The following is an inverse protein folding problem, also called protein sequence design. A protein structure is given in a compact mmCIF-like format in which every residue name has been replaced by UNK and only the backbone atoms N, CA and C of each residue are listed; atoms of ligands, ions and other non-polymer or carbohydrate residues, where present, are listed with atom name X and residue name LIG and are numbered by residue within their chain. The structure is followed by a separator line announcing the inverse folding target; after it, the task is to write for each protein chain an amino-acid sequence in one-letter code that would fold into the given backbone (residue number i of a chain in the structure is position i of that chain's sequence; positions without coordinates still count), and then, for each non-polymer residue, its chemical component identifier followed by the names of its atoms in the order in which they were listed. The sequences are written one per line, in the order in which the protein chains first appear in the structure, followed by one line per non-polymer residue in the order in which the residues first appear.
data_IF_617567164669
#
_entry.id   IF_617567164669
#
_cell.length_a   1.000
_cell.length_b   1.000
_cell.length_c   1.000
_cell.angle_alpha   90.00
_cell.angle_beta   90.00
_cell.angle_gamma   90.00
#
_symmetry.space_group_name_H-M   'P 1'
#
loop_
_entity.id
_entity.type
_entity.pdbx_description
1 polymer ?
#
# COMPACT_ATOMS: atom_id res chain seq x y z
N UNK A 1 -31.91 47.82 -23.88
CA UNK A 1 -30.61 47.22 -24.12
C UNK A 1 -30.17 46.05 -22.52
N UNK A 2 -30.54 45.30 -22.72
CA UNK A 2 -30.08 44.24 -21.68
C UNK A 2 -29.11 43.57 -22.15
N UNK A 3 -28.26 43.32 -20.95
CA UNK A 3 -27.26 43.03 -20.86
C UNK A 3 -27.38 41.23 -20.39
N UNK A 4 -27.31 39.97 -21.06
CA UNK A 4 -27.91 38.69 -20.53
C UNK A 4 -26.56 37.87 -20.18
N UNK A 5 -26.75 38.31 -18.65
CA UNK A 5 -25.67 37.98 -17.87
C UNK A 5 -25.75 35.64 -18.34
N UNK A 6 -24.30 35.56 -18.80
CA UNK A 6 -23.97 34.04 -18.88
C UNK A 6 -23.92 33.39 -17.76
N UNK A 7 -25.04 32.82 -17.04
CA UNK A 7 -24.44 32.18 -15.93
C UNK A 7 -23.58 30.68 -16.20
N UNK A 8 -23.04 30.66 -16.24
CA UNK A 8 -21.72 29.34 -16.43
C UNK A 8 -21.92 28.38 -15.36
N UNK A 9 -23.09 27.39 -15.61
CA UNK A 9 -23.26 26.64 -14.32
C UNK A 9 -22.04 25.62 -14.32
N UNK A 10 -20.86 25.84 -13.51
CA UNK A 10 -20.04 24.62 -13.27
C UNK A 10 -20.56 23.72 -12.61
N UNK A 11 -20.97 22.31 -13.37
CA UNK A 11 -21.34 21.23 -12.66
C UNK A 11 -19.82 21.03 -11.79
N UNK A 12 -20.09 20.89 -10.63
CA UNK A 12 -18.94 20.26 -9.97
C UNK A 12 -19.25 18.50 -10.14
N UNK A 13 -18.41 18.17 -10.50
CA UNK A 13 -18.35 16.39 -10.50
C UNK A 13 -18.34 15.51 -9.25
N UNK A 14 -19.39 15.37 -8.93
CA UNK A 14 -19.33 14.73 -7.53
C UNK A 14 -18.65 13.27 -7.73
N UNK A 15 -17.79 13.41 -6.36
CA UNK A 15 -16.44 12.21 -6.59
C UNK A 15 -17.41 10.94 -6.10
N UNK A 16 -17.24 10.12 -6.70
CA UNK A 16 -18.11 8.89 -6.77
C UNK A 16 -16.95 8.12 -5.62
N UNK A 17 -17.38 7.29 -4.42
CA UNK A 17 -16.89 6.80 -3.41
C UNK A 17 -17.55 5.26 -3.12
N UNK A 18 -16.86 3.97 -3.87
CA UNK A 18 -17.76 3.04 -3.45
C UNK A 18 -16.48 2.01 -2.21
N UNK A 19 -17.06 1.84 -0.86
CA UNK A 19 -16.40 0.84 -0.71
C UNK A 19 -17.04 -0.65 -0.32
N UNK A 20 -16.57 -1.34 -0.29
CA UNK A 20 -16.88 -2.98 0.14
C UNK A 20 -15.67 -3.71 0.87
N UNK A 21 -16.66 -4.74 1.52
CA UNK A 21 -16.09 -5.50 2.51
C UNK A 21 -16.03 -6.47 2.07
N UNK A 22 -14.87 -6.79 1.67
CA UNK A 22 -14.72 -8.29 1.16
C UNK A 22 -13.60 -9.10 0.51
N UNK A 23 -13.61 -9.95 0.08
CA UNK A 23 -11.82 -10.74 -0.34
C UNK A 23 -11.89 -10.40 -1.09
N UNK A 24 -10.82 -9.45 -1.72
CA UNK A 24 -10.69 -9.21 -3.64
C UNK A 24 -10.89 -10.44 -4.39
N UNK A 25 -10.60 -11.80 -4.10
CA UNK A 25 -10.66 -12.74 -5.30
C UNK A 25 -12.63 -12.92 -5.50
N UNK A 26 -13.27 -12.25 -4.55
CA UNK A 26 -14.69 -11.80 -5.28
C UNK A 26 -15.36 -10.66 -5.86
N UNK A 27 -14.06 -9.73 -6.04
CA UNK A 27 -14.05 -8.68 -6.68
C UNK A 27 -14.96 -8.76 -8.09
N UNK A 28 -15.08 -10.19 -8.86
CA UNK A 28 -15.68 -10.01 -10.17
C UNK A 28 -17.60 -9.67 -9.85
N UNK A 29 -17.97 -9.95 -8.69
CA UNK A 29 -19.36 -9.74 -8.15
C UNK A 29 -19.57 -8.12 -7.83
N UNK A 30 -18.67 -7.20 -8.18
CA UNK A 30 -19.15 -5.73 -7.57
C UNK A 30 -18.87 -4.60 -9.05
N UNK A 31 -18.25 -5.78 -10.06
CA UNK A 31 -18.09 -4.78 -11.27
C UNK A 31 -17.30 -3.75 -11.63
N UNK A 32 -15.87 -3.74 -10.88
CA UNK A 32 -15.05 -2.22 -10.52
C UNK A 32 -14.55 -2.22 -11.82
N UNK A 33 -15.04 -1.04 -12.06
CA UNK A 33 -14.32 -0.11 -13.35
C UNK A 33 -12.69 -0.31 -13.44
N UNK A 34 -12.25 -0.71 -14.94
CA UNK A 34 -10.82 -0.67 -14.78
C UNK A 34 -10.11 0.63 -14.24
N UNK A 35 -9.22 0.48 -12.89
CA UNK A 35 -8.28 1.68 -12.21
C UNK A 35 -7.08 2.31 -12.49
N UNK A 36 -7.20 2.89 -12.63
CA UNK A 36 -5.63 3.97 -13.03
C UNK A 36 -4.71 3.68 -12.36
N UNK A 37 -4.56 3.99 -11.40
CA UNK A 37 -4.42 2.90 -10.11
C UNK A 37 -4.80 2.55 -9.19
N UNK A 38 -3.98 1.64 -8.20
CA UNK A 38 -4.07 0.83 -7.41
C UNK A 38 -3.16 1.13 -5.97
N UNK A 39 -3.71 1.24 -4.76
CA UNK A 39 -2.60 1.62 -3.72
C UNK A 39 -3.22 0.12 -3.11
N UNK A 40 -2.43 -0.54 -2.57
CA UNK A 40 -2.91 -1.86 -1.86
C UNK A 40 -2.07 -2.01 -0.95
N UNK A 41 -2.49 -2.17 0.36
CA UNK A 41 -1.80 -2.80 1.72
C UNK A 41 -1.64 -4.02 1.82
N UNK A 42 -0.70 -5.01 1.38
CA UNK A 42 -1.15 -6.35 1.49
C UNK A 42 -0.75 -6.92 2.81
N UNK A 43 -1.13 -8.03 3.35
CA UNK A 43 -0.79 -8.90 4.27
C UNK A 43 0.77 -9.22 4.45
N UNK A 44 1.50 -8.61 5.68
CA UNK A 44 2.67 -8.07 5.53
C UNK A 44 3.34 -9.83 6.01
N UNK A 45 2.75 -10.90 6.50
CA UNK A 45 3.01 -12.49 6.25
C UNK A 45 4.24 -12.14 7.51
N UNK A 46 4.54 -11.80 8.20
CA UNK A 46 5.54 -11.58 9.83
C UNK A 46 4.99 -12.43 10.50
N UNK A 47 4.25 -13.24 10.92
CA UNK A 47 3.92 -14.10 11.47
C UNK A 47 3.34 -13.93 13.09
N UNK A 48 4.24 -14.50 13.45
CA UNK A 48 3.97 -14.27 15.18
C UNK A 48 5.03 -12.84 15.78
N UNK A 49 5.64 -12.30 14.29
CA UNK A 49 6.52 -10.98 14.71
C UNK A 49 5.40 -10.09 14.57
N UNK A 50 4.55 -9.72 14.28
CA UNK A 50 3.49 -8.61 14.55
C UNK A 50 3.14 -8.63 15.80
N UNK A 51 3.51 -7.03 16.61
CA UNK A 51 3.62 -6.87 17.71
C UNK A 51 2.01 -5.97 17.84
N UNK A 52 1.59 -5.48 19.00
CA UNK A 52 0.75 -4.25 19.24
C UNK A 52 1.81 -2.94 19.64
N UNK A 53 0.88 -2.33 19.48
CA UNK A 53 0.87 -1.04 19.07
C UNK A 53 1.46 -0.55 20.43
N UNK A 54 2.00 -0.90 22.05
CA UNK A 54 1.91 -0.63 23.33
C UNK A 54 3.57 -0.94 23.74
N UNK A 55 4.16 -0.27 24.39
CA UNK A 55 5.69 0.03 24.86
C UNK A 55 5.46 -1.16 25.98
N UNK A 56 4.25 -0.96 26.70
CA UNK A 56 4.00 -1.45 28.14
C UNK A 56 4.09 -3.34 27.68
N UNK A 57 3.92 -3.60 26.59
CA UNK A 57 4.00 -5.06 26.11
C UNK A 57 5.18 -5.48 26.31
N UNK A 58 6.37 -4.70 26.33
CA UNK A 58 7.13 -5.30 26.20
C UNK A 58 8.78 -4.72 27.17
N UNK A 59 7.62 -4.64 28.60
CA UNK A 59 8.52 -4.33 29.62
C UNK A 59 7.64 -4.09 30.66
N UNK A 60 8.36 -5.21 31.55
CA UNK A 60 7.24 -5.92 32.62
C UNK A 60 6.01 -6.57 32.63
N UNK A 61 6.22 -6.96 31.49
CA UNK A 61 5.33 -8.58 31.00
C UNK A 61 5.54 -9.44 31.60
N UNK A 62 4.72 -10.62 31.64
CA UNK A 62 4.88 -12.25 32.61
C UNK A 62 5.39 -13.15 31.86
N UNK A 63 6.04 -12.96 30.57
CA UNK A 63 7.29 -13.78 29.75
C UNK A 63 8.72 -14.03 30.79
N UNK A 64 9.11 -14.66 29.84
CA UNK A 64 10.72 -14.60 30.44
C UNK A 64 11.22 -13.42 30.07
N UNK A 65 11.05 -13.27 29.12
CA UNK A 65 11.90 -11.71 28.46
C UNK A 65 11.31 -10.30 28.66
N UNK A 66 10.07 -10.75 29.62
CA UNK A 66 9.36 -9.67 30.32
C UNK A 66 8.52 -8.81 29.37
N UNK A 67 8.22 -9.53 28.05
CA UNK A 67 6.97 -9.48 26.81
C UNK A 67 6.07 -10.11 27.50
N UNK A 68 4.87 -9.65 27.14
CA UNK A 68 3.32 -10.36 27.70
C UNK A 68 3.48 -11.05 26.59
N UNK A 69 2.51 -12.06 27.11
CA UNK A 69 1.73 -13.53 26.32
C UNK A 69 1.19 -12.90 24.84
N UNK A 70 0.84 -11.65 24.87
CA UNK A 70 -0.07 -11.10 23.69
C UNK A 70 1.12 -10.69 22.21
N UNK A 71 2.77 -10.74 22.95
CA UNK A 71 3.50 -10.27 22.38
C UNK A 71 3.89 -11.16 21.25
N UNK A 72 3.60 -12.71 21.40
CA UNK A 72 3.62 -13.87 20.40
C UNK A 72 2.36 -14.12 20.03
N UNK A 73 1.17 -13.13 19.71
CA UNK A 73 -0.26 -13.50 19.25
C UNK A 73 -0.27 -12.95 17.93
N UNK A 74 -0.40 -14.17 16.81
CA UNK A 74 -1.06 -13.47 15.72
C UNK A 74 -1.74 -12.28 15.14
N UNK A 75 -1.79 -11.11 14.83
CA UNK A 75 -2.72 -10.45 14.76
C UNK A 75 -3.79 -10.40 13.36
N UNK A 76 -3.32 -11.19 12.38
CA UNK A 76 -4.34 -11.60 11.33
C UNK A 76 -4.42 -12.59 10.97
N UNK A 77 -5.43 -13.37 11.22
CA UNK A 77 -5.83 -14.45 10.25
C UNK A 77 -5.56 -14.84 8.72
N UNK A 78 -5.33 -14.04 8.17
CA UNK A 78 -5.05 -13.76 6.72
C UNK A 78 -3.97 -13.62 6.30
N UNK A 79 -3.32 -13.19 6.92
CA UNK A 79 -1.83 -13.54 6.91
C UNK A 79 -1.22 -15.02 6.16
N UNK A 80 -1.76 -15.68 6.75
CA UNK A 80 -1.06 -17.16 6.13
C UNK A 80 -1.56 -17.67 5.00
N UNK A 81 -2.99 -17.18 4.46
CA UNK A 81 -3.40 -17.52 3.25
C UNK A 81 -3.35 -16.23 2.04
N UNK A 82 -2.93 -15.56 2.28
CA UNK A 82 -2.33 -14.25 1.30
C UNK A 82 -1.40 -14.89 0.13
N UNK A 83 -1.94 -14.99 -1.12
CA UNK A 83 -1.18 -15.47 -2.25
C UNK A 83 -0.61 -14.15 -3.78
N UNK A 84 0.43 -14.05 -3.08
CA UNK A 84 0.81 -12.81 -3.91
C UNK A 84 0.78 -13.14 -5.60
N UNK A 85 0.76 -13.78 -5.94
CA UNK A 85 0.35 -14.32 -7.26
C UNK A 85 -1.23 -13.96 -7.65
N UNK A 86 -2.50 -14.61 -6.57
CA UNK A 86 -3.60 -14.49 -6.87
C UNK A 86 -3.87 -12.73 -6.76
N UNK A 87 -3.21 -12.43 -5.83
CA UNK A 87 -3.26 -10.67 -5.81
C UNK A 87 -3.11 -9.85 -6.95
N UNK A 88 -1.61 -10.18 -7.97
CA UNK A 88 -1.50 -9.82 -9.02
C UNK A 88 -2.23 -10.01 -10.16
N UNK A 89 -2.59 -11.52 -10.48
CA UNK A 89 -3.40 -11.85 -11.30
C UNK A 89 -4.80 -10.56 -11.32
N UNK A 90 -5.48 -10.63 -9.96
CA UNK A 90 -6.10 -9.66 -9.68
C UNK A 90 -6.07 -8.39 -10.23
N UNK A 91 -5.09 -7.39 -9.66
CA UNK A 91 -5.31 -6.39 -10.50
C UNK A 91 -4.40 -6.52 -11.48
N UNK A 92 -3.48 -7.22 -12.09
CA UNK A 92 -3.12 -6.83 -13.86
C UNK A 92 -4.67 -7.15 -14.36
N UNK A 93 -6.03 -7.31 -14.11
CA UNK A 93 -7.04 -7.24 -14.52
C UNK A 93 -7.83 -6.01 -14.32
N UNK A 94 -7.64 -5.78 -13.41
CA UNK A 94 -8.06 -4.66 -12.34
C UNK A 94 -7.91 -3.18 -13.06
N UNK A 95 -6.24 -2.80 -13.61
CA UNK A 95 -5.52 -2.24 -14.46
C UNK A 95 -6.10 -1.65 -15.72
N UNK A 96 -6.19 -0.44 -16.16
CA UNK A 96 -6.68 0.24 -17.31
C UNK A 96 -5.36 -0.66 -18.47
N UNK A 97 -5.46 -0.65 -19.50
CA UNK A 97 -4.25 -1.26 -20.76
C UNK A 97 -3.34 0.24 -20.54
N UNK A 98 -2.35 -0.06 -21.03
CA UNK A 98 -1.14 1.46 -21.22
C UNK A 98 -1.70 1.67 -22.16
N UNK A 99 -1.87 3.33 -22.11
CA UNK A 99 -2.07 4.12 -23.09
C UNK A 99 -1.09 4.39 -24.44
N UNK A 100 -1.31 4.80 -25.65
CA UNK A 100 -0.17 5.04 -26.73
C UNK A 100 0.71 6.21 -25.95
N UNK A 101 0.49 7.35 -25.39
CA UNK A 101 1.07 8.71 -24.82
C UNK A 101 1.46 8.32 -23.46
N UNK A 102 2.49 8.69 -23.73
CA UNK A 102 3.64 8.73 -22.66
C UNK A 102 3.31 9.36 -21.29
N UNK A 103 3.28 9.22 -20.10
CA UNK A 103 2.75 9.70 -19.04
C UNK A 103 1.42 9.79 -18.44
N UNK A 104 0.92 8.62 -19.19
CA UNK A 104 -0.57 8.34 -18.63
C UNK A 104 -1.16 6.89 -18.78
N UNK A 105 0.14 6.21 -18.24
CA UNK A 105 0.26 4.66 -17.94
C UNK A 105 0.10 4.59 -16.26
N UNK A 106 -1.52 3.11 -16.45
CA UNK A 106 -1.65 3.05 -15.30
C UNK A 106 -0.95 2.46 -14.35
N UNK A 107 -0.64 2.65 -12.86
CA UNK A 107 0.63 2.08 -12.19
C UNK A 107 -0.19 1.78 -11.01
N UNK A 108 0.70 1.03 -9.81
CA UNK A 108 0.29 0.28 -8.47
C UNK A 108 1.30 0.56 -7.62
N UNK A 109 1.31 1.46 -6.59
CA UNK A 109 1.41 1.49 -5.56
C UNK A 109 1.21 -0.20 -4.29
N UNK A 110 2.35 -0.95 -3.76
CA UNK A 110 1.92 -1.51 -3.40
C UNK A 110 2.54 -1.63 -2.10
N UNK A 111 2.44 -1.48 -0.64
CA UNK A 111 2.63 -1.24 0.89
C UNK A 111 3.26 -3.41 1.20
N UNK A 112 4.15 -2.95 1.36
CA UNK A 112 5.09 -4.69 1.85
C UNK A 112 5.87 -4.76 3.09
N UNK A 113 6.18 -5.62 3.61
CA UNK A 113 7.24 -5.46 4.36
C UNK A 113 8.55 -5.83 3.46
N UNK A 114 9.37 -5.03 4.67
CA UNK A 114 10.70 -5.47 3.85
C UNK A 114 11.45 -6.66 3.03
N UNK A 115 10.97 -8.13 3.69
CA UNK A 115 10.83 -8.99 3.27
C UNK A 115 9.90 -9.29 1.76
N UNK A 116 8.97 -8.79 2.04
CA UNK A 116 8.21 -8.95 0.61
C UNK A 116 8.87 -8.17 -0.84
N UNK A 117 9.85 -7.28 -0.38
CA UNK A 117 10.13 -6.16 -1.55
C UNK A 117 10.47 -7.13 -2.55
N UNK A 118 11.53 -7.96 -2.60
CA UNK A 118 12.00 -8.87 -4.03
C UNK A 118 11.30 -9.78 -4.32
N UNK A 119 9.90 -11.09 -3.55
CA UNK A 119 8.99 -11.52 -3.90
C UNK A 119 8.28 -10.90 -4.81
N UNK A 120 7.63 -9.56 -4.51
CA UNK A 120 6.80 -8.92 -4.91
C UNK A 120 6.97 -8.13 -6.13
N UNK A 121 8.02 -7.48 -6.39
CA UNK A 121 8.75 -7.51 -7.39
C UNK A 121 9.07 -8.56 -8.68
N UNK A 122 9.56 -10.02 -8.07
CA UNK A 122 9.67 -10.76 -8.73
C UNK A 122 8.31 -11.37 -9.66
N UNK A 123 7.27 -11.55 -8.53
CA UNK A 123 5.81 -11.82 -9.35
C UNK A 123 5.53 -10.39 -10.18
N UNK A 124 5.92 -8.90 -9.68
CA UNK A 124 5.36 -7.71 -10.68
C UNK A 124 6.53 -7.95 -12.38
N UNK A 125 7.31 -8.41 -12.21
CA UNK A 125 7.54 -9.18 -13.78
C UNK A 125 6.82 -9.91 -14.07
N UNK A 126 6.78 -11.33 -13.62
CA UNK A 126 5.90 -11.77 -14.37
C UNK A 126 4.51 -11.49 -14.93
N UNK A 127 4.15 -10.71 -14.15
CA UNK A 127 2.89 -10.40 -14.63
C UNK A 127 2.81 -9.19 -15.94
N UNK A 128 3.86 -8.72 -16.12
CA UNK A 128 4.69 -7.52 -16.86
C UNK A 128 4.38 -5.94 -16.84
N UNK A 129 4.77 -6.39 -15.29
CA UNK A 129 5.55 -4.45 -14.96
C UNK A 129 7.14 -5.01 -14.47
N UNK A 130 7.52 -4.38 -15.89
CA UNK A 130 8.99 -4.11 -16.02
C UNK A 130 9.90 -3.11 -14.95
N UNK A 131 9.45 -2.33 -14.55
CA UNK A 131 10.04 -0.93 -13.60
C UNK A 131 9.05 -1.17 -12.17
N UNK A 132 10.14 -1.32 -11.17
CA UNK A 132 9.50 -1.15 -9.92
C UNK A 132 10.50 -0.04 -8.96
N UNK A 133 9.92 0.73 -8.38
CA UNK A 133 11.11 1.81 -7.63
C UNK A 133 9.93 1.48 -5.77
N UNK A 134 11.05 1.55 -4.90
CA UNK A 134 10.82 1.16 -3.67
C UNK A 134 10.45 2.68 -2.79
N UNK A 135 9.64 2.76 -2.00
CA UNK A 135 9.42 4.16 -1.64
C UNK A 135 9.30 3.72 -0.20
N UNK A 136 9.83 4.43 0.81
CA UNK A 136 10.26 4.53 2.40
C UNK A 136 9.72 5.58 2.79
N UNK A 137 8.35 5.00 3.84
CA UNK A 137 7.91 6.03 4.64
C UNK A 137 8.62 5.99 6.32
N UNK A 138 9.12 6.94 6.77
CA UNK A 138 9.55 6.95 7.91
C UNK A 138 8.49 7.87 8.89
N UNK A 139 8.42 7.28 9.99
CA UNK A 139 7.73 7.08 10.80
C UNK A 139 8.36 7.61 12.26
N UNK A 140 7.83 8.90 13.29
CA UNK A 140 7.81 9.00 14.02
C UNK A 140 7.53 8.07 15.29
N UNK A 141 7.07 7.07 15.15
CA UNK A 141 6.53 6.47 16.17
C UNK A 141 5.80 4.75 15.45
N UNK A 142 6.50 3.96 16.03
CA UNK A 142 6.12 2.25 15.48
C UNK A 142 5.52 1.58 16.48
N UNK A 143 4.44 0.73 16.40
CA UNK A 143 3.71 -0.47 16.72
C UNK A 143 4.17 -1.63 16.96
N UNK A 144 5.46 -1.69 15.75
CA UNK A 144 6.02 -3.18 15.27
C UNK A 144 7.85 -2.79 15.74
N UNK A 145 7.45 -4.63 16.61
CA UNK A 145 9.12 -4.50 16.59
C UNK A 145 9.68 -5.47 16.19
N UNK A 146 11.02 -5.34 15.77
CA UNK A 146 11.72 -5.92 14.99
C UNK A 146 12.16 -6.87 15.44
N UNK A 147 12.75 -6.68 16.75
CA UNK A 147 13.31 -7.66 17.74
C UNK A 147 13.33 -7.43 19.16
N UNK A 148 12.42 -7.93 19.63
CA UNK A 148 12.05 -7.67 21.01
C UNK A 148 13.32 -7.66 22.26
N UNK A 149 14.04 -8.57 22.33
CA UNK A 149 15.73 -8.52 22.84
C UNK A 149 16.81 -7.63 23.32
N UNK A 150 16.22 -6.84 21.85
CA UNK A 150 17.06 -5.64 21.21
C UNK A 150 16.57 -4.43 21.45
N UNK A 151 15.35 -4.57 21.71
CA UNK A 151 14.55 -3.57 21.54
C UNK A 151 13.99 -2.55 20.56
N UNK A 152 14.14 -3.04 19.31
CA UNK A 152 14.04 -2.58 17.90
C UNK A 152 12.66 -2.37 17.60
N UNK A 153 11.92 -1.24 17.09
CA UNK A 153 11.02 -1.04 16.41
C UNK A 153 11.45 -0.55 14.83
N UNK A 154 10.74 -1.33 14.76
CA UNK A 154 10.14 -0.75 13.05
C UNK A 154 9.56 0.38 12.73
N UNK A 155 10.17 1.26 11.97
CA UNK A 155 9.55 2.34 12.32
C UNK A 155 9.50 2.59 10.07
N UNK A 156 9.34 2.16 9.49
CA UNK A 156 9.71 2.25 8.29
C UNK A 156 8.99 1.49 7.19
N UNK A 157 8.21 2.06 6.97
CA UNK A 157 6.77 1.08 5.61
C UNK A 157 7.69 1.38 4.61
N UNK A 158 7.33 0.26 3.73
CA UNK A 158 7.99 0.19 2.67
C UNK A 158 6.73 -0.63 1.50
N UNK A 159 7.18 0.44 0.17
CA UNK A 159 6.27 0.14 -1.10
C UNK A 159 6.51 0.19 -2.15
N UNK A 160 6.28 -0.65 -2.86
CA UNK A 160 6.46 -0.65 -4.85
C UNK A 160 5.85 0.00 -5.51
N UNK A 161 5.76 1.06 -6.15
CA UNK A 161 5.72 1.49 -7.42
C UNK A 161 5.66 0.52 -8.64
N UNK A 162 5.11 0.20 -8.72
CA UNK A 162 5.22 -0.65 -10.62
C UNK A 162 4.25 0.00 -11.67
N UNK A 163 5.00 -0.30 -12.56
CA UNK A 163 4.33 0.39 -13.86
C UNK A 163 5.11 -0.53 -15.07
N UNK A 164 4.51 -0.85 -16.30
CA UNK A 164 4.70 -1.66 -17.53
C UNK A 164 5.90 -1.12 -18.13
N UNK A 165 5.45 -0.92 -19.03
CA UNK A 165 6.80 0.07 -20.32
C UNK A 165 6.83 1.93 -20.13
N UNK A 166 5.58 2.35 -19.83
CA UNK A 166 5.71 3.61 -20.05
C UNK A 166 5.36 4.28 -18.61
N UNK A 167 5.69 5.27 -18.58
CA UNK A 167 5.88 6.40 -17.03
C UNK A 167 4.40 6.90 -16.71
N UNK A 168 3.95 6.38 -15.58
CA UNK A 168 2.78 7.15 -15.18
C UNK A 168 2.81 8.40 -14.85
N UNK A 169 1.90 9.38 -14.85
CA UNK A 169 1.61 10.28 -14.46
C UNK A 169 2.27 10.60 -12.93
N UNK A 170 3.61 11.31 -12.70
CA UNK A 170 4.09 12.27 -11.58
C UNK A 170 3.65 13.55 -11.66
N UNK A 171 2.79 13.94 -10.20
CA UNK A 171 2.74 15.38 -10.29
C UNK A 171 3.56 15.90 -8.90
N UNK A 172 4.58 15.92 -9.54
CA UNK A 172 5.79 16.55 -8.56
C UNK A 172 6.31 18.07 -8.96
N UNK A 173 5.68 18.52 -10.09
CA UNK A 173 5.70 20.04 -10.29
C UNK A 173 7.03 20.13 -11.30
N UNK A 174 7.62 19.31 -11.77
CA UNK A 174 8.94 19.03 -12.18
C UNK A 174 10.71 18.98 -11.38
N UNK A 175 10.01 19.04 -10.08
CA UNK A 175 11.11 18.99 -8.81
C UNK A 175 11.38 17.05 -8.30
N UNK A 176 12.66 17.09 -8.56
CA UNK A 176 13.69 15.77 -8.06
C UNK A 176 12.33 15.47 -6.30
N UNK A 177 12.25 14.37 -6.55
CA UNK A 177 11.42 13.91 -4.86
C UNK A 177 12.65 12.86 -4.54
N UNK A 178 12.62 12.44 -2.82
CA UNK A 178 13.37 11.59 -2.33
C UNK A 178 12.34 10.41 -2.45
N UNK A 179 12.62 8.96 -2.80
CA UNK A 179 12.06 8.02 -2.36
C UNK A 179 11.97 7.52 -0.95
N UNK A 180 12.22 8.80 0.26
CA UNK A 180 11.32 8.68 1.19
C UNK A 180 10.82 9.49 1.94
N UNK A 181 10.12 9.00 2.83
CA UNK A 181 8.79 10.37 3.37
C UNK A 181 8.70 10.00 4.74
N UNK A 182 9.34 11.93 5.34
CA UNK A 182 8.53 11.63 6.77
C UNK A 182 7.08 12.03 6.78
N UNK A 183 6.79 10.31 7.87
CA UNK A 183 5.41 10.57 8.17
C UNK A 183 5.33 10.47 10.03
N UNK A 184 5.00 11.79 10.01
CA UNK A 184 4.69 11.93 11.29
C UNK A 184 3.56 12.08 11.66
N UNK A 185 2.68 11.52 12.93
CA UNK A 185 1.57 10.94 13.62
C UNK A 185 1.44 12.08 14.17
N UNK A 186 0.23 12.85 13.27
CA UNK A 186 -0.65 13.95 13.79
C UNK A 186 -1.42 14.09 15.62
N UNK A 187 -0.30 15.07 16.55
CA UNK A 187 -0.68 15.02 17.64
C UNK A 187 -2.58 15.35 17.62
#
# INVERSE_FOLDING_TARGET
METKENKVEQHEKRIKIELYNDHFENAKRYQIPRAQLIIADIPYNIGKNAYGSRSDWYIGGDSKNGESSKANSEFFDTDKDFKIYNFFQFCTRLLKKEPKEKGKAPCMIIFCSWQQLTPVSDYAKQFGFKHSQPLFFIKNSSSQVLKANMRVCGATECALVLYREKLPKFNNNGKMILDWFKWDRGG
#
